data_IF_165144662678
#
_entry.id   IF_165144662678
#
_cell.length_a   1.000
_cell.length_b   1.000
_cell.length_c   1.000
_cell.angle_alpha   90.00
_cell.angle_beta   90.00
_cell.angle_gamma   90.00
#
_symmetry.space_group_name_H-M   'P 1'
#
loop_
_entity.id
_entity.type
_entity.pdbx_description
1 polymer ?
#
# COMPACT_ATOMS: atom_id res chain seq x y z
N UNK A 1 4.12 17.14 -7.92
CA UNK A 1 4.34 15.72 -7.07
C UNK A 1 2.92 15.40 -7.59
N UNK A 2 2.94 13.69 -7.61
CA UNK A 2 1.96 12.72 -7.74
C UNK A 2 1.36 12.19 -6.22
N UNK A 3 0.21 12.34 -5.55
CA UNK A 3 -0.06 11.23 -4.89
C UNK A 3 -0.72 10.22 -4.86
N UNK A 4 -0.89 9.02 -4.35
CA UNK A 4 -1.24 7.95 -4.19
C UNK A 4 -1.83 7.06 -2.70
N UNK A 5 -2.96 7.77 -2.50
CA UNK A 5 -2.96 6.95 -1.05
C UNK A 5 -3.98 5.48 -0.75
N UNK A 6 -3.72 4.89 -0.42
CA UNK A 6 -4.91 3.64 -0.24
C UNK A 6 -5.18 2.42 1.10
N UNK A 7 -6.22 2.95 1.49
CA UNK A 7 -6.47 2.24 2.97
C UNK A 7 -7.39 1.11 2.62
N UNK A 8 -6.76 -0.05 3.32
CA UNK A 8 -6.81 -1.27 3.27
C UNK A 8 -7.55 -1.90 4.47
N UNK A 9 -8.68 -2.61 4.04
CA UNK A 9 -9.34 -3.37 4.99
C UNK A 9 -8.93 -4.76 4.85
N UNK A 10 -8.49 -5.11 6.08
CA UNK A 10 -7.79 -7.14 6.32
C UNK A 10 -9.02 -7.54 6.98
N UNK A 11 -8.74 -9.14 6.00
CA UNK A 11 -9.98 -10.27 6.54
C UNK A 11 -9.61 -10.45 7.54
N UNK A 12 -8.19 -10.27 8.37
CA UNK A 12 -7.93 -10.74 9.70
C UNK A 12 -7.16 -10.31 9.64
N UNK A 13 -7.43 -9.13 10.53
CA UNK A 13 -6.28 -8.22 11.28
C UNK A 13 -5.65 -8.40 12.46
N UNK A 14 -5.23 -9.55 12.49
CA UNK A 14 -3.92 -10.02 13.80
C UNK A 14 -3.02 -8.83 13.13
N UNK A 15 -2.30 -8.95 14.89
CA UNK A 15 -0.98 -8.30 15.00
C UNK A 15 0.24 -8.62 14.20
N UNK A 16 -0.10 -10.03 13.91
CA UNK A 16 0.82 -11.29 12.98
C UNK A 16 0.63 -10.90 11.24
N UNK A 17 -0.29 -10.70 11.06
CA UNK A 17 -0.98 -10.51 9.65
C UNK A 17 -0.67 -8.73 9.48
N UNK A 18 -1.01 -7.80 10.45
CA UNK A 18 -0.57 -6.33 9.70
C UNK A 18 1.02 -6.24 9.82
N UNK A 19 1.70 -6.82 10.41
CA UNK A 19 3.18 -6.59 10.43
C UNK A 19 3.26 -7.45 9.21
N UNK A 20 3.21 -8.20 8.98
CA UNK A 20 3.32 -9.18 7.48
C UNK A 20 3.31 -8.15 6.56
N UNK A 21 2.21 -7.36 6.18
CA UNK A 21 1.45 -7.07 5.06
C UNK A 21 2.44 -5.20 5.50
N UNK A 22 2.85 -4.93 6.50
CA UNK A 22 3.31 -3.75 6.56
C UNK A 22 5.07 -3.73 6.27
N UNK A 23 5.11 -4.97 6.33
CA UNK A 23 6.78 -5.40 5.75
C UNK A 23 6.98 -5.44 4.01
N UNK A 24 5.58 -6.08 3.68
CA UNK A 24 5.51 -6.50 2.40
C UNK A 24 5.65 -4.70 1.86
N UNK A 25 4.53 -4.16 2.21
CA UNK A 25 4.50 -2.58 1.14
C UNK A 25 5.92 -2.22 1.90
N UNK A 26 6.42 -1.98 2.77
CA UNK A 26 8.37 -1.69 2.59
C UNK A 26 8.95 -2.02 1.83
N UNK A 27 8.80 -3.08 1.59
CA UNK A 27 9.48 -3.87 0.73
C UNK A 27 9.84 -3.31 -0.41
N UNK A 28 8.69 -2.55 -1.18
CA UNK A 28 8.58 -1.47 -2.44
C UNK A 28 9.94 -0.58 -1.97
N UNK A 29 10.43 0.27 -1.02
CA UNK A 29 11.27 1.37 -0.48
C UNK A 29 12.50 1.15 -1.56
N UNK A 30 12.93 1.40 -2.46
CA UNK A 30 14.84 1.13 -2.71
C UNK A 30 14.38 0.10 -4.01
N UNK A 31 13.21 -0.57 -4.35
CA UNK A 31 13.12 -1.79 -5.47
C UNK A 31 12.35 -1.42 -6.36
N UNK A 32 11.48 -0.09 -6.44
CA UNK A 32 10.83 0.70 -7.55
C UNK A 32 11.34 2.11 -7.96
N UNK A 33 11.78 2.05 -9.39
CA UNK A 33 12.34 3.70 -9.08
C UNK A 33 11.97 4.63 -9.29
N UNK A 34 10.25 4.65 -9.70
CA UNK A 34 9.49 5.26 -10.06
C UNK A 34 9.00 6.18 -8.16
N UNK A 35 9.06 4.80 -7.28
CA UNK A 35 8.59 5.20 -6.44
C UNK A 35 9.14 6.16 -5.72
N UNK A 36 9.25 7.74 -5.07
CA UNK A 36 9.81 8.39 -4.55
C UNK A 36 9.88 8.73 -3.12
N UNK A 37 8.69 8.52 -2.13
CA UNK A 37 8.06 8.33 -0.90
C UNK A 37 7.02 7.47 -0.57
N UNK A 38 7.53 6.76 0.40
CA UNK A 38 6.45 5.63 0.76
C UNK A 38 6.16 6.01 2.66
N UNK A 39 5.15 5.95 2.75
CA UNK A 39 4.52 5.94 4.16
C UNK A 39 3.51 4.70 3.98
N UNK A 40 3.88 4.40 5.25
CA UNK A 40 3.13 2.88 5.62
C UNK A 40 2.67 2.72 7.17
N UNK A 41 1.09 2.91 7.49
CA UNK A 41 0.75 2.97 8.57
C UNK A 41 -0.63 2.09 9.14
N UNK A 42 -0.15 1.84 9.98
CA UNK A 42 -1.17 0.62 11.31
C UNK A 42 -2.13 1.63 11.66
N UNK A 43 -3.64 1.20 11.76
CA UNK A 43 -4.50 2.01 11.88
C UNK A 43 -3.94 1.62 13.89
N UNK A 44 -4.61 2.96 14.83
CA UNK A 44 -4.12 2.02 15.77
C UNK A 44 -5.66 2.86 16.97
N UNK A 45 -6.61 3.65 16.50
CA UNK A 45 -7.76 3.82 16.65
C UNK A 45 -9.04 2.67 17.06
N UNK A 46 -9.20 1.76 16.30
CA UNK A 46 -9.83 0.65 15.86
C UNK A 46 -10.96 1.45 16.42
N UNK A 47 -11.38 1.83 15.73
CA UNK A 47 -13.17 2.32 15.68
C UNK A 47 -13.57 1.61 14.18
N UNK A 48 -15.37 1.77 14.87
CA UNK A 48 -16.13 0.83 13.42
C UNK A 48 -15.67 1.51 11.95
N UNK A 49 -15.27 2.76 11.70
CA UNK A 49 -15.12 3.75 10.86
C UNK A 49 -13.20 3.19 10.33
N UNK A 50 -12.81 2.30 10.62
CA UNK A 50 -11.06 2.72 10.72
C UNK A 50 -11.34 1.22 9.61
N UNK A 51 -10.32 1.57 8.88
CA UNK A 51 -9.57 0.49 7.28
C UNK A 51 -8.53 0.39 8.68
N UNK A 52 -7.80 -0.66 8.31
CA UNK A 52 -6.49 -1.00 9.38
C UNK A 52 -5.05 -0.81 8.67
N UNK A 53 -4.28 -0.49 7.54
CA UNK A 53 -3.43 -0.02 6.86
C UNK A 53 -3.93 1.38 5.85
N UNK A 54 -2.82 1.91 5.81
CA UNK A 54 -2.87 3.06 5.08
C UNK A 54 -1.23 3.46 4.44
N UNK A 55 -1.36 3.24 2.72
CA UNK A 55 -0.12 3.24 2.33
C UNK A 55 -0.29 4.97 1.56
N UNK A 56 0.75 5.15 1.76
CA UNK A 56 0.63 6.73 0.82
C UNK A 56 2.49 6.38 0.22
N UNK A 57 2.15 6.64 -1.37
CA UNK A 57 3.02 6.85 -2.26
C UNK A 57 2.91 8.08 -2.87
N UNK A 58 4.11 8.37 -3.30
CA UNK A 58 4.26 9.78 -4.10
C UNK A 58 5.27 9.35 -5.43
N UNK A 59 5.06 10.32 -6.36
CA UNK A 59 6.02 10.05 -7.97
C UNK A 59 5.78 11.57 -8.10
N UNK A 60 7.18 11.92 -8.64
CA UNK A 60 7.31 13.01 -9.77
C UNK A 60 5.92 13.30 -10.96
N UNK A 61 5.57 12.60 -11.35
CA UNK A 61 3.76 12.49 -11.96
C UNK A 61 3.14 11.42 -12.26
N UNK A 62 1.57 11.45 -12.56
CA UNK A 62 0.64 10.79 -13.20
C UNK A 62 1.65 9.42 -13.88
N UNK A 63 2.21 9.79 -14.75
CA UNK A 63 2.97 8.57 -15.51
C UNK A 63 3.87 7.75 -14.89
N UNK A 64 4.75 8.11 -13.94
CA UNK A 64 5.21 7.48 -13.03
C UNK A 64 4.46 6.95 -12.18
N UNK A 65 3.30 7.51 -11.74
CA UNK A 65 2.65 6.55 -10.69
C UNK A 65 2.09 5.85 -12.03
N UNK A 66 1.66 5.40 -13.07
CA UNK A 66 1.31 4.23 -14.03
C UNK A 66 2.28 3.23 -14.26
N UNK A 67 3.55 3.94 -14.62
CA UNK A 67 4.58 3.08 -14.39
C UNK A 67 4.89 1.81 -13.32
N UNK A 68 4.69 2.80 -12.25
CA UNK A 68 4.34 1.54 -10.69
C UNK A 68 3.15 0.78 -10.84
N UNK A 69 2.41 1.42 -10.85
CA UNK A 69 1.19 0.27 -10.79
C UNK A 69 1.49 -0.99 -11.77
N UNK A 70 1.80 -0.84 -13.06
CA UNK A 70 2.07 -2.51 -13.67
C UNK A 70 3.94 -2.43 -13.14
N UNK A 71 4.83 -2.20 -12.97
CA UNK A 71 5.71 -2.45 -12.23
C UNK A 71 5.73 -3.86 -11.77
N UNK A 72 6.90 -4.96 -12.24
CA UNK A 72 7.39 -6.06 -11.99
C UNK A 72 7.05 -6.33 -10.57
N UNK A 73 7.81 -5.63 -9.72
CA UNK A 73 7.78 -6.11 -8.43
C UNK A 73 6.98 -5.63 -7.38
N UNK A 74 6.23 -4.41 -7.62
CA UNK A 74 4.58 -3.57 -7.50
C UNK A 74 3.53 -5.07 -7.89
N UNK A 75 4.00 -5.66 -9.05
CA UNK A 75 2.51 -6.66 -9.50
C UNK A 75 2.87 -7.72 -8.50
N UNK A 76 4.17 -8.33 -8.48
CA UNK A 76 4.13 -10.24 -8.09
C UNK A 76 5.04 -10.20 -7.44
N UNK A 77 5.52 -8.72 -6.19
CA UNK A 77 5.99 -9.37 -5.17
C UNK A 77 5.11 -8.50 -3.91
N UNK A 78 3.93 -7.25 -4.75
CA UNK A 78 3.03 -6.70 -3.30
C UNK A 78 1.49 -7.29 -3.58
N UNK A 79 0.92 -6.92 -4.92
CA UNK A 79 -0.48 -7.45 -5.14
C UNK A 79 -0.24 -8.69 -4.48
N UNK A 80 0.23 -9.63 -5.53
CA UNK A 80 0.22 -11.10 -5.35
C UNK A 80 -0.45 -11.44 -4.05
N UNK A 81 1.05 -11.04 -3.39
CA UNK A 81 1.29 -11.86 -1.89
C UNK A 81 -0.07 -11.02 -1.21
N UNK A 82 -0.21 -9.51 -1.31
CA UNK A 82 -1.43 -8.75 -0.69
C UNK A 82 -2.63 -9.56 -0.55
N UNK A 83 -3.01 -10.72 -1.81
CA UNK A 83 -4.08 -10.11 -2.56
C UNK A 83 -5.33 -10.85 -1.40
N UNK A 84 -4.54 -12.11 -0.80
CA UNK A 84 -5.56 -12.89 0.15
C UNK A 84 -5.83 -12.33 1.60
N UNK A 85 -4.80 -11.29 1.51
CA UNK A 85 -5.71 -10.78 2.72
C UNK A 85 -6.27 -9.79 3.03
N UNK A 86 -6.47 -9.41 1.55
CA UNK A 86 -7.45 -7.81 1.61
C UNK A 86 -8.88 -7.90 1.52
N UNK A 87 -9.71 -7.45 2.32
CA UNK A 87 -11.01 -7.81 1.90
C UNK A 87 -11.64 -5.95 1.25
N UNK A 88 -11.03 -5.48 1.37
CA UNK A 88 -11.69 -4.19 1.02
C UNK A 88 -10.32 -2.94 0.70
N UNK A 89 -10.27 -2.24 -0.07
CA UNK A 89 -9.54 -0.94 -0.51
C UNK A 89 -10.56 0.32 -0.68
N UNK A 90 -10.05 1.74 -0.44
CA UNK A 90 -10.09 2.51 -0.91
C UNK A 90 -8.97 3.46 -1.23
N UNK A 91 -8.98 4.16 -2.21
CA UNK A 91 -7.83 5.39 -2.92
C UNK A 91 -8.34 6.67 -2.99
N UNK A 92 -7.54 7.93 -3.01
CA UNK A 92 -7.49 8.89 -3.55
C UNK A 92 -6.47 9.48 -4.48
N UNK A 93 -6.25 9.51 -5.13
CA UNK A 93 -5.23 10.30 -6.35
C UNK A 93 -5.12 11.78 -6.52
N UNK A 94 -4.31 12.62 -6.14
CA UNK A 94 -4.02 13.75 -6.49
C UNK A 94 -2.42 14.64 -6.99
#
# INVERSE_FOLDING_TARGET
MFTHIVLFKVKEPTEENLKFLEKTFLSMDGNIEELKQLEVGIDVIRSDRSYDIAIITRFDSKEDYLAYDVNEFHVEKVKKVIGSYIEASKTIDF
#
